data_IF_946633451485
#
_entry.id   IF_946633451485
#
_cell.length_a   1.000
_cell.length_b   1.000
_cell.length_c   1.000
_cell.angle_alpha   90.00
_cell.angle_beta   90.00
_cell.angle_gamma   90.00
#
_symmetry.space_group_name_H-M   'P 1'
#
loop_
_entity.id
_entity.type
_entity.pdbx_description
1 polymer ?
#
# COMPACT_ATOMS: atom_id res chain seq x y z
N UNK A 1 78.84 21.21 12.08
CA UNK A 1 77.62 20.58 11.52
C UNK A 1 77.21 19.45 11.68
N UNK A 2 76.90 19.10 13.13
CA UNK A 2 76.45 18.18 13.57
C UNK A 2 74.92 17.60 13.24
N UNK A 3 75.21 16.33 12.12
CA UNK A 3 73.48 16.15 11.40
C UNK A 3 72.63 14.91 12.79
N UNK A 4 71.55 15.47 12.61
CA UNK A 4 71.16 14.65 13.55
C UNK A 4 70.23 13.50 13.06
N UNK A 5 69.94 12.24 13.43
CA UNK A 5 69.03 10.81 13.24
C UNK A 5 67.63 11.31 13.76
N UNK A 6 66.90 10.95 13.53
CA UNK A 6 65.38 11.20 14.03
C UNK A 6 65.38 9.48 14.78
N UNK A 7 64.90 8.98 15.68
CA UNK A 7 64.55 7.85 16.27
C UNK A 7 62.87 7.75 15.57
N UNK A 8 62.72 7.30 14.79
CA UNK A 8 61.18 6.79 15.30
C UNK A 8 60.58 5.94 15.69
N UNK A 9 59.81 6.02 17.10
CA UNK A 9 59.05 5.76 18.10
C UNK A 9 57.96 4.73 17.54
N UNK A 10 57.76 3.36 16.83
CA UNK A 10 56.20 2.68 16.61
C UNK A 10 55.96 2.26 18.14
N UNK A 11 54.78 3.23 17.84
CA UNK A 11 53.19 3.08 19.00
C UNK A 11 52.62 1.52 18.56
N UNK A 12 52.78 0.74 19.41
CA UNK A 12 51.86 -0.43 19.01
C UNK A 12 50.70 0.18 19.84
N UNK A 13 49.56 0.64 18.86
CA UNK A 13 48.11 0.72 19.81
C UNK A 13 47.69 -0.90 19.73
N UNK A 14 47.71 -1.45 20.70
CA UNK A 14 46.88 -2.61 21.42
C UNK A 14 45.26 -1.94 21.31
N UNK A 15 44.27 -2.67 20.12
CA UNK A 15 43.28 -2.37 20.50
C UNK A 15 42.73 -3.33 20.85
N UNK A 16 41.95 -3.43 22.46
CA UNK A 16 41.79 -4.66 23.56
C UNK A 16 40.06 -4.16 22.13
N UNK A 17 39.86 -5.24 21.43
CA UNK A 17 38.18 -5.65 21.03
C UNK A 17 37.72 -6.41 22.41
N UNK A 18 36.79 -5.46 22.98
CA UNK A 18 35.76 -5.62 23.63
C UNK A 18 34.45 -6.57 22.99
N UNK A 19 34.59 -7.60 23.00
CA UNK A 19 33.73 -8.26 22.78
C UNK A 19 32.46 -8.53 23.75
N UNK A 20 31.79 -7.34 23.41
CA UNK A 20 31.01 -7.07 24.16
C UNK A 20 29.88 -8.54 24.17
N UNK A 21 29.87 -9.18 24.77
CA UNK A 21 28.88 -10.51 24.93
C UNK A 21 27.61 -10.35 24.40
N UNK A 22 27.49 -10.87 23.45
CA UNK A 22 25.79 -11.14 23.09
C UNK A 22 24.58 -11.52 23.75
N UNK A 23 24.05 -10.63 24.54
CA UNK A 23 22.45 -10.67 25.13
C UNK A 23 22.08 -12.03 24.95
N UNK A 24 21.79 -12.19 23.83
CA UNK A 24 21.47 -13.53 23.44
C UNK A 24 22.43 -14.27 22.81
N UNK A 25 22.98 -15.44 23.08
CA UNK A 25 24.41 -15.96 22.34
C UNK A 25 24.02 -17.34 21.51
N UNK A 26 22.79 -17.54 21.81
CA UNK A 26 22.05 -19.09 21.73
C UNK A 26 20.82 -18.74 20.39
N UNK A 27 21.05 -18.91 19.36
CA UNK A 27 20.04 -19.08 18.05
C UNK A 27 20.02 -20.31 17.16
N UNK A 28 19.10 -20.99 18.22
CA UNK A 28 18.68 -22.34 17.48
C UNK A 28 17.26 -22.84 17.85
N UNK A 29 16.74 -23.98 16.91
CA UNK A 29 15.28 -24.65 17.15
C UNK A 29 15.56 -25.14 19.06
N UNK A 30 14.32 -24.89 19.21
CA UNK A 30 13.97 -25.09 20.39
C UNK A 30 14.35 -24.23 21.68
N UNK A 31 14.82 -22.82 20.95
CA UNK A 31 15.40 -22.12 22.30
C UNK A 31 14.55 -20.86 22.39
N UNK A 32 14.59 -20.28 23.42
CA UNK A 32 13.96 -18.83 23.41
C UNK A 32 14.80 -17.53 23.62
N UNK A 33 14.88 -16.47 23.78
CA UNK A 33 15.33 -15.52 23.97
C UNK A 33 15.04 -14.54 24.82
N UNK A 34 14.07 -14.73 25.73
CA UNK A 34 13.04 -14.02 26.82
C UNK A 34 12.23 -15.48 27.51
N UNK A 35 12.11 -14.75 28.87
CA UNK A 35 10.60 -15.79 29.29
C UNK A 35 10.27 -15.53 30.65
N UNK A 36 9.05 -15.55 30.82
CA UNK A 36 8.23 -14.59 32.04
C UNK A 36 8.60 -13.33 32.00
N UNK A 37 7.86 -12.73 33.15
CA UNK A 37 7.69 -10.68 33.20
C UNK A 37 8.45 -10.27 34.18
N UNK A 38 9.14 -9.08 33.97
CA UNK A 38 10.47 -8.33 34.04
C UNK A 38 9.41 -7.39 34.62
N UNK A 39 8.48 -6.87 34.70
CA UNK A 39 7.76 -5.62 35.26
C UNK A 39 7.33 -4.40 34.26
N UNK A 40 7.75 -3.60 34.69
CA UNK A 40 7.45 -2.62 34.03
C UNK A 40 8.79 -1.95 33.10
N UNK A 41 8.37 -1.42 31.85
CA UNK A 41 9.28 -0.65 31.43
C UNK A 41 9.88 0.38 31.74
N UNK A 42 11.14 0.96 32.29
CA UNK A 42 11.35 1.82 33.15
C UNK A 42 11.55 3.13 32.17
N UNK A 43 11.66 3.36 30.63
CA UNK A 43 11.52 4.25 29.72
C UNK A 43 10.54 4.45 29.36
N UNK A 44 9.64 4.02 29.81
CA UNK A 44 7.88 4.39 29.19
C UNK A 44 7.29 4.48 30.68
N UNK A 45 6.98 6.05 30.45
CA UNK A 45 6.21 7.01 31.65
C UNK A 45 5.04 7.45 31.61
N UNK A 46 4.45 7.08 30.29
CA UNK A 46 2.87 6.77 30.04
C UNK A 46 2.67 5.57 29.00
N UNK A 47 1.59 4.94 29.44
CA UNK A 47 1.25 3.45 28.65
C UNK A 47 -0.37 3.79 28.78
N UNK A 48 -0.46 3.43 27.54
CA UNK A 48 -1.83 3.98 27.31
C UNK A 48 -2.63 2.58 28.13
N UNK A 49 -1.90 1.52 27.95
CA UNK A 49 -1.71 0.00 27.92
C UNK A 49 -0.94 -0.49 29.31
N UNK A 50 -1.50 -1.36 29.96
CA UNK A 50 -0.16 -1.88 31.19
C UNK A 50 0.24 -3.51 30.54
N UNK A 51 1.08 -3.60 30.17
CA UNK A 51 1.58 -4.49 29.45
C UNK A 51 3.03 -4.83 30.17
N UNK A 52 3.73 -6.15 30.59
CA UNK A 52 5.40 -5.92 31.34
C UNK A 52 5.72 -6.55 30.35
N UNK A 53 6.96 -5.81 30.87
CA UNK A 53 8.36 -6.55 29.66
C UNK A 53 8.98 -7.89 30.11
N UNK A 54 9.07 -8.41 28.96
CA UNK A 54 9.89 -9.97 29.34
C UNK A 54 11.48 -9.99 30.06
N UNK A 55 11.42 -11.05 30.46
CA UNK A 55 12.79 -11.27 30.92
C UNK A 55 13.85 -11.95 30.35
N UNK A 56 14.55 -10.94 29.84
CA UNK A 56 16.11 -12.12 29.63
C UNK A 56 16.60 -13.22 29.85
N UNK A 57 15.92 -14.57 28.96
CA UNK A 57 15.76 -15.75 29.04
C UNK A 57 16.29 -16.64 27.84
N UNK A 58 17.60 -16.90 27.96
CA UNK A 58 18.72 -17.24 26.49
C UNK A 58 18.18 -18.99 26.84
N UNK A 59 17.42 -19.85 26.91
CA UNK A 59 17.30 -21.09 27.49
C UNK A 59 16.30 -22.01 26.61
N UNK A 60 16.33 -23.30 26.84
CA UNK A 60 15.89 -24.35 25.99
C UNK A 60 14.00 -24.11 26.55
N UNK A 61 13.03 -24.09 25.57
CA UNK A 61 11.58 -23.79 25.43
C UNK A 61 10.90 -24.91 26.28
N UNK A 62 10.00 -24.51 27.03
CA UNK A 62 9.52 -25.54 27.88
C UNK A 62 8.71 -26.10 27.62
N UNK A 63 7.55 -27.56 27.67
CA UNK A 63 6.72 -28.00 27.59
C UNK A 63 5.64 -27.56 28.48
N UNK A 64 4.32 -27.38 27.42
CA UNK A 64 3.26 -26.51 28.51
C UNK A 64 2.39 -27.54 28.92
N UNK A 65 1.64 -27.39 29.87
CA UNK A 65 1.18 -28.38 30.81
C UNK A 65 -0.35 -27.69 31.32
N UNK A 66 -1.13 -28.37 31.64
CA UNK A 66 -2.69 -27.60 32.27
C UNK A 66 -3.00 -26.47 31.86
N UNK A 67 -2.94 -25.34 33.08
CA UNK A 67 -3.88 -24.26 32.72
C UNK A 67 -3.41 -23.39 31.51
N UNK A 68 -1.77 -23.44 31.54
CA UNK A 68 -1.02 -22.92 30.50
C UNK A 68 -1.03 -23.15 29.30
N UNK A 69 -1.05 -24.70 29.43
CA UNK A 69 -1.55 -25.28 27.87
C UNK A 69 -2.78 -24.39 26.70
N UNK A 70 -4.14 -25.00 27.99
CA UNK A 70 -4.99 -24.42 27.94
C UNK A 70 -5.44 -23.03 27.74
N UNK A 71 -4.63 -22.26 28.23
CA UNK A 71 -5.11 -20.57 27.63
C UNK A 71 -3.72 -20.53 26.41
N UNK A 72 -2.75 -21.20 26.09
CA UNK A 72 -1.89 -21.03 24.80
C UNK A 72 -3.27 -21.72 23.92
N UNK A 73 -3.67 -22.69 23.75
CA UNK A 73 -4.96 -23.05 22.79
C UNK A 73 -5.61 -22.05 22.66
N UNK A 74 -6.36 -20.86 23.78
CA UNK A 74 -7.46 -20.10 23.47
C UNK A 74 -6.44 -18.87 23.00
N UNK A 75 -5.33 -18.24 23.30
CA UNK A 75 -4.78 -17.01 22.58
C UNK A 75 -3.92 -17.08 21.32
N UNK A 76 -3.45 -18.46 21.15
CA UNK A 76 -2.35 -18.83 20.37
C UNK A 76 -2.49 -20.22 19.75
N UNK A 77 -3.64 -20.55 19.11
CA UNK A 77 -4.03 -22.09 18.67
C UNK A 77 -3.11 -22.56 17.78
N UNK A 78 -2.69 -21.68 16.75
CA UNK A 78 -1.50 -22.14 15.37
C UNK A 78 -0.23 -22.67 16.02
N UNK A 79 0.05 -22.76 17.46
CA UNK A 79 0.83 -23.01 18.43
C UNK A 79 0.80 -24.53 18.85
N UNK A 80 -0.31 -24.85 18.95
CA UNK A 80 -0.67 -26.17 19.63
C UNK A 80 -0.44 -27.53 18.98
N UNK A 81 0.30 -28.52 19.53
CA UNK A 81 1.04 -29.39 18.24
C UNK A 81 0.67 -30.69 19.33
N UNK A 82 -0.04 -30.58 20.34
CA UNK A 82 -0.47 -31.51 21.13
C UNK A 82 -0.32 -31.60 22.56
N UNK A 83 -1.12 -32.44 23.71
CA UNK A 83 -0.95 -31.79 24.72
C UNK A 83 0.16 -32.48 25.58
N UNK A 84 0.72 -33.06 24.58
CA UNK A 84 2.27 -33.73 25.58
C UNK A 84 3.69 -33.44 24.62
N UNK A 85 3.05 -32.45 23.41
CA UNK A 85 4.18 -32.13 22.62
C UNK A 85 4.47 -30.58 22.38
N UNK A 86 3.92 -29.91 23.07
CA UNK A 86 3.52 -28.17 22.89
C UNK A 86 4.32 -27.78 23.82
N UNK A 87 5.79 -27.02 23.34
CA UNK A 87 6.32 -26.59 23.61
C UNK A 87 5.84 -25.14 23.13
N UNK A 88 6.66 -24.07 24.38
CA UNK A 88 6.72 -22.69 24.27
C UNK A 88 7.31 -21.94 25.33
N UNK A 89 7.92 -21.12 24.18
CA UNK A 89 8.91 -19.73 25.67
C UNK A 89 7.98 -18.51 25.96
N UNK A 90 6.66 -19.10 26.13
CA UNK A 90 6.24 -18.25 27.54
C UNK A 90 5.17 -18.86 28.74
N UNK A 91 4.97 -17.88 29.43
CA UNK A 91 4.36 -18.15 30.62
C UNK A 91 2.93 -18.09 30.85
N UNK A 92 2.44 -18.67 31.56
CA UNK A 92 0.96 -18.10 31.82
C UNK A 92 0.12 -16.50 31.73
N UNK A 93 1.37 -15.83 32.75
CA UNK A 93 0.83 -14.65 32.79
C UNK A 93 1.33 -13.46 31.19
N UNK A 94 2.38 -14.06 30.40
CA UNK A 94 3.04 -13.46 29.38
C UNK A 94 1.05 -13.75 28.43
N UNK A 95 0.52 -14.77 28.79
CA UNK A 95 -0.44 -15.21 27.78
C UNK A 95 -1.54 -14.33 27.95
N UNK A 96 -1.66 -13.96 29.62
CA UNK A 96 -2.76 -13.31 29.72
C UNK A 96 -2.54 -11.56 29.34
N UNK A 97 -1.46 -11.13 29.56
CA UNK A 97 -1.22 -10.02 28.93
C UNK A 97 -1.19 -9.92 27.41
N UNK A 98 -0.70 -10.83 26.51
CA UNK A 98 -1.13 -11.25 25.02
C UNK A 98 -2.52 -10.93 24.97
N UNK A 99 -3.52 -11.62 25.34
CA UNK A 99 -4.71 -11.64 25.41
C UNK A 99 -5.29 -10.23 25.55
N UNK A 100 -4.52 -9.34 26.53
CA UNK A 100 -5.59 -7.96 26.66
C UNK A 100 -5.05 -7.20 25.57
N UNK A 101 -3.61 -7.15 25.66
CA UNK A 101 -3.35 -6.48 24.64
C UNK A 101 -3.67 -6.44 23.43
N UNK A 102 -4.36 -7.73 22.33
CA UNK A 102 -4.24 -8.24 21.59
C UNK A 102 -6.00 -7.83 21.15
N UNK A 103 -6.99 -7.52 22.23
CA UNK A 103 -8.19 -7.43 21.99
C UNK A 103 -8.56 -6.10 21.88
N UNK A 104 -7.80 -4.87 21.51
CA UNK A 104 -8.19 -3.96 21.40
C UNK A 104 -7.80 -3.62 20.03
N UNK A 105 -6.77 -4.35 19.15
CA UNK A 105 -6.43 -4.63 17.81
C UNK A 105 -7.50 -5.59 17.37
N UNK A 106 -7.81 -6.28 17.46
CA UNK A 106 -9.16 -7.14 17.38
C UNK A 106 -10.52 -7.01 16.82
N UNK A 107 -10.61 -6.53 18.48
CA UNK A 107 -11.91 -5.15 18.16
C UNK A 107 -12.24 -4.30 16.73
N UNK A 108 -11.07 -3.89 16.34
CA UNK A 108 -10.95 -2.74 14.99
C UNK A 108 -10.52 -3.80 13.74
N UNK A 109 -10.24 -4.92 14.02
CA UNK A 109 -9.20 -5.88 13.10
C UNK A 109 -11.10 -7.28 12.76
N UNK A 110 -12.45 -6.73 13.77
CA UNK A 110 -12.86 -7.90 13.76
C UNK A 110 -13.58 -8.13 12.47
N UNK A 111 -13.85 -7.40 11.50
CA UNK A 111 -14.37 -7.38 10.10
C UNK A 111 -13.58 -8.80 9.19
N UNK A 112 -12.46 -8.87 9.24
CA UNK A 112 -11.91 -9.51 8.51
C UNK A 112 -10.80 -10.86 9.22
N UNK A 113 -11.73 -11.87 9.70
CA UNK A 113 -11.11 -12.72 10.50
C UNK A 113 -9.37 -13.35 10.15
N UNK A 114 -9.19 -13.45 8.87
CA UNK A 114 -7.77 -13.27 8.23
C UNK A 114 -6.89 -12.35 8.95
N UNK A 115 -6.99 -10.96 8.78
CA UNK A 115 -6.29 -10.17 9.26
C UNK A 115 -6.19 -10.36 10.55
N UNK A 116 -7.29 -10.39 11.62
CA UNK A 116 -7.39 -10.31 12.67
C UNK A 116 -6.39 -11.84 13.38
N UNK A 117 -6.37 -12.96 12.55
CA UNK A 117 -5.41 -14.15 13.05
C UNK A 117 -3.99 -13.82 12.65
N UNK A 118 -3.92 -13.15 11.25
CA UNK A 118 -2.29 -13.13 11.05
C UNK A 118 -1.65 -11.96 12.16
N UNK A 119 -2.57 -10.77 12.46
CA UNK A 119 -2.00 -9.79 13.47
C UNK A 119 -1.82 -10.46 14.94
N UNK A 120 -2.52 -11.14 15.27
CA UNK A 120 -2.14 -12.33 16.58
C UNK A 120 -1.40 -13.46 16.56
N UNK A 121 -1.23 -13.84 15.18
CA UNK A 121 0.15 -14.61 14.70
C UNK A 121 1.50 -14.09 14.89
N UNK A 122 1.44 -12.68 14.62
CA UNK A 122 3.04 -12.18 14.66
C UNK A 122 3.15 -11.96 16.53
N UNK A 123 2.57 -11.88 16.84
CA UNK A 123 2.73 -11.41 18.78
C UNK A 123 3.05 -12.67 19.24
N UNK A 124 2.29 -14.16 18.71
CA UNK A 124 2.09 -15.51 19.07
C UNK A 124 3.33 -16.02 18.86
N UNK A 125 3.98 -15.45 17.65
CA UNK A 125 5.38 -16.04 17.45
C UNK A 125 6.04 -15.20 18.38
N UNK A 126 6.25 -13.96 18.28
CA UNK A 126 6.93 -13.25 19.08
C UNK A 126 7.44 -13.63 20.33
N UNK A 127 6.11 -13.45 21.31
CA UNK A 127 6.27 -13.76 22.50
C UNK A 127 6.36 -15.75 23.13
N UNK A 128 5.64 -16.97 22.08
CA UNK A 128 5.32 -18.07 22.80
C UNK A 128 6.21 -18.91 21.61
N UNK A 129 6.51 -18.70 20.55
CA UNK A 129 7.42 -19.58 19.69
C UNK A 129 8.17 -20.55 20.10
N UNK A 130 8.23 -21.73 20.16
CA UNK A 130 9.53 -22.47 20.99
C UNK A 130 10.54 -22.65 20.40
N UNK A 131 10.70 -21.40 19.06
CA UNK A 131 11.92 -21.39 18.16
C UNK A 131 12.23 -20.11 17.98
N UNK A 132 11.82 -19.37 19.25
CA UNK A 132 12.05 -17.53 19.48
C UNK A 132 13.34 -17.41 18.67
N UNK A 133 14.40 -17.98 19.65
CA UNK A 133 16.11 -17.57 19.34
C UNK A 133 16.23 -17.40 18.13
N UNK A 134 15.67 -18.23 17.03
CA UNK A 134 15.70 -17.89 15.93
C UNK A 134 15.78 -16.98 14.98
N UNK A 135 14.88 -16.08 15.23
CA UNK A 135 14.53 -14.94 14.70
C UNK A 135 14.21 -13.51 15.65
N UNK A 136 14.59 -13.85 16.74
CA UNK A 136 14.82 -12.79 17.65
C UNK A 136 16.41 -12.35 18.20
N UNK A 137 16.99 -11.00 18.37
CA UNK A 137 17.86 -10.94 19.31
C UNK A 137 17.46 -9.38 19.94
N UNK A 138 18.07 -9.41 21.28
CA UNK A 138 17.67 -8.35 22.61
C UNK A 138 19.01 -8.14 22.42
N UNK A 139 18.62 -6.71 22.25
CA UNK A 139 19.78 -5.58 22.08
C UNK A 139 19.92 -4.70 23.05
N UNK A 140 18.89 -4.49 24.03
CA UNK A 140 18.75 -3.58 25.01
C UNK A 140 18.09 -4.26 26.39
N UNK A 141 18.44 -3.93 27.25
CA UNK A 141 17.79 -4.25 28.82
C UNK A 141 18.11 -3.17 30.04
N UNK A 142 17.35 -3.93 31.24
CA UNK A 142 17.76 -2.85 32.43
C UNK A 142 17.87 -4.01 33.33
N UNK A 143 18.42 -3.53 34.50
CA UNK A 143 18.53 -4.54 35.54
C UNK A 143 17.48 -4.27 36.60
N UNK A 144 17.22 -5.33 37.07
CA UNK A 144 16.12 -5.29 38.01
C UNK A 144 16.15 -6.16 39.39
N UNK A 145 16.08 -5.52 40.08
CA UNK A 145 16.29 -6.23 41.57
C UNK A 145 14.39 -6.73 41.85
N UNK A 146 14.06 -7.83 42.28
CA UNK A 146 12.68 -7.67 42.92
C UNK A 146 12.43 -7.43 44.53
N UNK A 147 11.25 -7.48 45.02
CA UNK A 147 11.19 -7.24 46.06
C UNK A 147 11.74 -8.22 47.40
N UNK A 148 12.39 -9.50 46.62
CA UNK A 148 12.61 -10.55 47.00
C UNK A 148 14.15 -11.25 47.16
N UNK A 149 14.81 -10.19 46.65
CA UNK A 149 15.76 -9.71 46.13
C UNK A 149 16.59 -10.41 44.71
N UNK A 150 15.92 -11.06 44.37
CA UNK A 150 16.42 -11.65 43.40
C UNK A 150 16.64 -10.74 42.28
N UNK A 151 17.77 -11.22 41.48
CA UNK A 151 18.29 -10.02 40.29
C UNK A 151 17.66 -10.63 39.07
N UNK A 152 17.27 -9.51 38.22
CA UNK A 152 16.47 -10.09 37.04
C UNK A 152 16.78 -9.13 35.89
N UNK A 153 16.67 -9.29 34.73
CA UNK A 153 16.96 -8.70 33.27
C UNK A 153 15.94 -8.74 33.08
N UNK A 154 15.44 -7.29 32.47
CA UNK A 154 14.24 -6.79 31.55
C UNK A 154 14.49 -6.44 30.66
N UNK A 155 14.17 -6.31 29.65
CA UNK A 155 14.27 -6.28 28.47
C UNK A 155 13.66 -4.81 27.40
N UNK A 156 14.45 -4.17 27.23
CA UNK A 156 13.95 -2.96 26.46
C UNK A 156 13.94 -3.16 24.90
N UNK A 157 14.47 -3.61 24.44
CA UNK A 157 14.93 -3.36 22.96
C UNK A 157 15.12 -4.96 22.42
N UNK A 158 14.51 -5.38 21.65
CA UNK A 158 15.28 -6.31 21.08
C UNK A 158 14.94 -6.21 19.09
N UNK A 159 15.59 -7.01 18.04
CA UNK A 159 15.35 -7.05 16.75
C UNK A 159 14.63 -8.16 16.81
N UNK A 160 13.53 -8.45 15.73
CA UNK A 160 12.82 -9.36 14.83
C UNK A 160 13.30 -9.52 13.52
N UNK A 161 13.41 -10.90 13.07
CA UNK A 161 13.99 -11.35 11.78
C UNK A 161 12.60 -11.54 11.20
N UNK A 162 12.29 -10.83 9.86
CA UNK A 162 10.74 -11.64 9.34
C UNK A 162 11.24 -12.31 7.63
N UNK A 163 10.93 -12.79 7.41
CA UNK A 163 10.90 -12.81 6.10
C UNK A 163 9.78 -11.80 5.42
N UNK A 164 10.19 -11.03 4.39
CA UNK A 164 9.77 -10.05 3.43
C UNK A 164 7.76 -10.74 3.07
N UNK A 165 7.37 -12.15 2.60
CA UNK A 165 6.42 -12.53 2.19
C UNK A 165 5.57 -13.12 3.30
N UNK A 166 5.95 -13.11 4.36
CA UNK A 166 5.28 -13.06 5.55
C UNK A 166 4.26 -11.80 6.31
N UNK A 167 5.79 -11.05 6.02
CA UNK A 167 5.29 -9.46 6.65
C UNK A 167 4.04 -8.80 5.77
N UNK A 168 4.28 -8.88 4.67
CA UNK A 168 3.71 -8.34 3.40
C UNK A 168 2.24 -9.04 3.27
N UNK A 169 2.03 -10.37 3.25
CA UNK A 169 0.98 -10.98 2.93
C UNK A 169 0.32 -11.24 4.85
N UNK A 170 0.90 -11.46 6.17
CA UNK A 170 -0.19 -10.60 6.49
C UNK A 170 -0.56 -8.79 7.17
N UNK A 171 0.34 -7.96 6.05
CA UNK A 171 -0.01 -7.02 5.89
C UNK A 171 -1.45 -6.57 4.89
N UNK A 172 -1.29 -7.18 3.49
CA UNK A 172 -1.86 -7.68 2.64
C UNK A 172 -3.08 -8.08 2.61
N UNK A 173 -3.56 -9.01 3.98
CA UNK A 173 -4.54 -9.36 4.46
C UNK A 173 -5.92 -8.13 5.30
N UNK A 174 -4.77 -6.83 5.37
CA UNK A 174 -5.34 -6.27 6.74
C UNK A 174 -5.84 -4.73 6.07
N UNK A 175 -5.22 -4.10 5.37
CA UNK A 175 -4.56 -3.30 3.86
C UNK A 175 -6.33 -2.73 3.64
N UNK A 176 -6.82 -3.42 3.40
CA UNK A 176 -8.38 -3.33 2.96
C UNK A 176 -9.55 -2.70 4.02
N UNK A 177 -9.42 -3.48 5.10
CA UNK A 177 -10.49 -3.54 6.31
C UNK A 177 -10.83 -2.37 6.82
N UNK A 178 -11.77 -1.96 6.81
CA UNK A 178 -12.62 -0.87 7.41
C UNK A 178 -13.01 -1.17 8.98
N UNK A 179 -13.33 0.35 9.49
CA UNK A 179 -13.61 0.81 10.73
C UNK A 179 -14.86 0.68 10.58
N UNK A 180 -16.45 0.26 10.87
CA UNK A 180 -17.74 0.29 11.31
C UNK A 180 -17.72 1.51 11.07
N UNK A 181 -17.62 2.00 12.28
CA UNK A 181 -17.96 3.16 12.79
C UNK A 181 -17.62 4.63 11.86
N UNK A 182 -16.91 4.74 11.16
CA UNK A 182 -15.70 5.68 10.97
C UNK A 182 -15.97 5.58 9.22
N UNK A 183 -15.75 4.33 8.82
CA UNK A 183 -15.49 3.68 7.11
C UNK A 183 -14.10 4.06 6.76
N UNK A 184 -13.28 4.66 7.63
CA UNK A 184 -12.02 4.70 7.52
C UNK A 184 -11.02 2.78 7.26
N UNK A 185 -10.27 3.11 6.84
CA UNK A 185 -9.47 1.77 6.67
C UNK A 185 -8.98 1.63 8.51
N UNK A 186 -8.70 0.33 8.74
CA UNK A 186 -8.20 0.37 10.41
C UNK A 186 -6.84 0.28 10.27
N UNK A 187 -5.77 0.14 9.30
CA UNK A 187 -4.68 0.02 8.96
C UNK A 187 -3.91 1.49 9.34
N UNK A 188 -4.44 2.81 8.75
CA UNK A 188 -4.70 3.83 9.37
C UNK A 188 -4.91 4.46 10.80
N UNK A 189 -5.02 3.93 11.76
CA UNK A 189 -4.61 3.68 13.10
C UNK A 189 -3.22 2.89 13.66
N UNK A 190 -3.05 2.24 12.52
CA UNK A 190 -2.22 1.28 12.57
C UNK A 190 -0.61 1.49 12.38
N UNK A 191 -0.61 2.84 11.66
CA UNK A 191 0.52 3.14 10.52
C UNK A 191 1.05 4.94 10.59
N UNK A 192 0.60 4.64 12.14
CA UNK A 192 1.20 6.29 12.61
C UNK A 192 1.24 7.99 11.31
N UNK A 193 2.15 8.58 11.50
CA UNK A 193 1.83 9.29 10.17
C UNK A 193 1.58 9.19 9.12
N UNK A 194 1.63 8.15 8.32
CA UNK A 194 1.99 7.46 6.84
C UNK A 194 0.14 7.53 6.81
N UNK A 195 -0.79 7.09 7.53
CA UNK A 195 -2.04 6.66 7.28
C UNK A 195 -2.12 5.55 6.54
N UNK A 196 -3.45 5.51 6.13
CA UNK A 196 -3.39 4.32 5.15
C UNK A 196 -3.08 4.18 3.79
N UNK A 197 -2.46 5.51 3.05
CA UNK A 197 -2.60 5.92 1.84
C UNK A 197 -0.73 5.61 1.27
N UNK A 198 -0.09 5.71 2.23
CA UNK A 198 1.45 5.94 2.64
C UNK A 198 1.94 4.60 3.48
N UNK A 199 1.15 3.66 4.10
CA UNK A 199 1.25 2.50 4.82
C UNK A 199 2.02 1.38 3.76
N UNK A 200 3.32 0.96 4.46
CA UNK A 200 4.14 -0.51 4.04
C UNK A 200 3.49 -1.55 4.86
N UNK A 201 4.12 -2.32 4.81
CA UNK A 201 4.67 -3.66 5.30
C UNK A 201 5.45 -3.39 6.94
N UNK A 202 6.70 -3.35 6.21
CA UNK A 202 7.61 -2.38 6.74
C UNK A 202 7.13 -0.72 7.85
N UNK A 203 6.45 -0.25 7.38
CA UNK A 203 5.92 1.04 8.06
C UNK A 203 5.02 0.61 9.30
N UNK A 204 4.28 -0.36 8.98
CA UNK A 204 2.85 -0.95 10.05
C UNK A 204 3.61 -1.62 10.82
N UNK A 205 4.51 -2.81 10.78
CA UNK A 205 5.53 -3.27 11.85
C UNK A 205 6.60 -2.26 12.88
N UNK A 206 6.92 -1.35 12.19
CA UNK A 206 7.65 -0.11 12.51
C UNK A 206 6.68 0.65 13.80
N UNK A 207 5.37 0.58 13.24
CA UNK A 207 4.43 0.91 14.18
C UNK A 207 4.27 0.85 15.40
N UNK A 208 4.15 -0.53 14.51
CA UNK A 208 3.69 -1.74 15.99
C UNK A 208 5.12 -2.17 16.82
N UNK A 209 6.37 -1.22 16.91
CA UNK A 209 7.32 -1.82 17.28
C UNK A 209 7.80 -0.84 18.29
N UNK A 210 7.22 0.45 17.69
CA UNK A 210 7.77 1.94 18.04
C UNK A 210 7.08 1.98 19.36
N UNK A 211 7.84 1.98 20.90
CA UNK A 211 6.97 2.44 22.15
C UNK A 211 7.09 3.95 22.64
N UNK A 212 7.18 4.84 21.72
CA UNK A 212 6.92 6.36 21.45
C UNK A 212 5.52 6.59 21.24
N UNK A 213 4.63 5.11 20.95
CA UNK A 213 3.38 5.58 20.56
C UNK A 213 1.91 5.42 21.55
N UNK A 214 3.08 4.85 22.44
CA UNK A 214 2.46 4.93 24.32
C UNK A 214 1.54 3.86 23.69
N UNK A 215 1.67 2.81 22.85
CA UNK A 215 0.79 1.38 22.89
C UNK A 215 1.70 0.22 23.24
N UNK A 216 2.50 0.47 22.61
CA UNK A 216 4.00 -0.64 22.63
C UNK A 216 4.81 -1.19 23.93
N UNK A 217 4.78 -1.65 24.72
CA UNK A 217 5.39 -1.84 26.28
C UNK A 217 6.96 -1.70 25.89
N UNK A 218 7.69 -1.66 24.81
CA UNK A 218 8.82 -2.09 24.78
C UNK A 218 9.66 -2.11 23.01
N UNK A 219 10.55 -1.19 22.53
CA UNK A 219 10.76 -1.02 21.39
C UNK A 219 11.48 -2.79 20.52
N UNK A 220 10.57 -2.82 19.25
CA UNK A 220 10.66 -3.71 18.59
C UNK A 220 10.99 -3.54 17.42
N UNK A 221 12.54 -4.00 17.02
CA UNK A 221 13.08 -3.92 15.57
C UNK A 221 12.57 -4.65 14.75
N UNK A 222 11.81 -4.24 13.85
CA UNK A 222 11.27 -5.48 12.82
C UNK A 222 12.29 -5.10 11.54
N UNK A 223 13.03 -6.28 10.77
CA UNK A 223 13.88 -6.55 10.21
C UNK A 223 13.25 -7.21 9.23
N UNK A 224 13.08 -6.66 7.85
CA UNK A 224 12.51 -7.59 7.10
C UNK A 224 13.73 -8.12 5.61
N UNK A 225 13.20 -9.39 6.14
CA UNK A 225 14.91 -9.82 4.74
C UNK A 225 13.78 -10.81 3.83
N UNK A 226 14.37 -10.38 2.65
CA UNK A 226 13.87 -10.82 1.28
C UNK A 226 14.62 -12.59 1.50
N UNK A 227 13.81 -12.76 0.11
CA UNK A 227 13.51 -14.77 0.48
C UNK A 227 15.20 -15.42 0.38
N UNK A 228 15.64 -14.51 -0.04
CA UNK A 228 17.16 -15.00 -0.27
C UNK A 228 18.42 -13.91 0.34
N UNK A 229 18.05 -13.45 1.50
CA UNK A 229 18.34 -12.64 2.16
C UNK A 229 19.09 -13.34 3.69
N UNK A 230 20.54 -13.29 4.17
CA UNK A 230 20.93 -14.19 5.40
C UNK A 230 21.26 -12.92 5.97
N UNK A 231 21.09 -12.84 7.43
CA UNK A 231 21.02 -11.75 8.32
C UNK A 231 22.44 -11.96 9.14
N UNK A 232 23.15 -13.34 9.46
CA UNK A 232 24.25 -13.54 10.65
C UNK A 232 23.98 -14.98 10.65
N UNK A 233 24.82 -15.47 11.72
CA UNK A 233 24.98 -16.98 12.09
C UNK A 233 24.12 -17.24 12.88
N UNK A 234 23.23 -18.72 12.39
CA UNK A 234 22.41 -18.87 13.35
C UNK A 234 20.52 -17.85 13.52
N UNK A 235 20.83 -16.66 13.01
CA UNK A 235 19.24 -16.16 12.84
C UNK A 235 18.57 -16.64 11.56
N UNK A 236 17.46 -17.17 11.69
CA UNK A 236 16.83 -17.77 10.30
C UNK A 236 15.35 -16.82 10.51
N UNK A 237 15.16 -15.86 9.51
CA UNK A 237 13.86 -15.03 9.55
C UNK A 237 12.89 -15.61 9.56
N UNK A 238 11.25 -15.71 10.23
CA UNK A 238 10.53 -16.15 10.88
C UNK A 238 9.60 -16.19 9.58
N UNK A 239 9.18 -17.44 8.73
CA UNK A 239 8.38 -17.59 7.88
C UNK A 239 7.38 -18.18 8.09
N UNK A 240 6.34 -17.96 8.80
CA UNK A 240 5.20 -18.85 9.37
C UNK A 240 3.87 -18.93 8.81
N UNK A 241 2.78 -19.26 9.33
CA UNK A 241 1.69 -19.50 8.70
C UNK A 241 1.14 -18.03 8.56
N UNK A 242 0.30 -17.74 7.51
CA UNK A 242 -0.05 -16.76 7.32
C UNK A 242 -1.86 -17.12 6.86
N UNK A 243 -2.74 -16.28 6.26
CA UNK A 243 -4.31 -16.23 6.12
C UNK A 243 -4.49 -15.41 5.18
N UNK A 244 -4.98 -15.82 3.86
CA UNK A 244 -5.07 -15.13 3.24
C UNK A 244 -6.74 -14.81 2.96
N UNK A 245 -7.09 -13.32 2.97
CA UNK A 245 -8.16 -12.68 2.80
C UNK A 245 -9.23 -13.08 2.05
N UNK A 246 -9.14 -13.50 1.02
CA UNK A 246 -9.92 -13.78 0.02
C UNK A 246 -10.25 -16.11 0.67
N UNK A 247 -9.75 -16.43 1.44
CA UNK A 247 -10.33 -17.39 2.31
C UNK A 247 -10.52 -17.75 3.43
N UNK A 248 -10.80 -18.88 3.90
CA UNK A 248 -11.76 -19.04 5.28
C UNK A 248 -10.62 -19.10 5.89
N UNK A 249 -10.53 -18.58 7.51
CA UNK A 249 -9.55 -19.15 8.50
C UNK A 249 -9.34 -20.41 8.70
N UNK A 250 -11.06 -21.13 8.89
CA UNK A 250 -11.75 -22.46 9.59
C UNK A 250 -12.48 -22.76 8.70
N UNK A 251 -12.75 -24.22 8.59
CA UNK A 251 -13.68 -24.69 8.07
C UNK A 251 -14.83 -24.61 8.07
N UNK A 252 -15.86 -23.84 9.17
CA UNK A 252 -16.94 -23.54 9.37
C UNK A 252 -17.20 -21.97 9.48
N UNK A 253 -16.16 -21.21 9.06
CA UNK A 253 -15.52 -19.96 8.26
C UNK A 253 -16.06 -19.19 7.34
N UNK A 254 -15.75 -18.09 6.91
CA UNK A 254 -16.57 -17.52 5.94
C UNK A 254 -14.95 -16.39 5.24
N UNK A 255 -14.84 -16.30 3.79
CA UNK A 255 -13.35 -15.26 3.50
C UNK A 255 -14.06 -14.08 3.78
N UNK A 256 -13.20 -12.87 4.23
CA UNK A 256 -13.22 -11.88 4.02
C UNK A 256 -13.89 -11.17 2.91
N UNK A 257 -14.95 -10.38 3.48
CA UNK A 257 -15.60 -9.51 2.28
C UNK A 257 -15.43 -8.77 1.70
N UNK A 258 -15.81 -8.40 -0.01
CA UNK A 258 -14.77 -7.59 -1.11
C UNK A 258 -14.45 -6.25 -0.74
N UNK A 259 -15.24 -5.45 0.17
CA UNK A 259 -15.54 -4.25 0.66
C UNK A 259 -13.99 -4.22 2.01
N UNK A 260 -13.28 -4.99 2.01
CA UNK A 260 -12.18 -5.07 3.85
C UNK A 260 -11.27 -6.16 3.12
N UNK A 261 -11.56 -7.16 1.42
CA UNK A 261 -10.54 -7.33 1.15
C UNK A 261 -10.83 -7.18 -0.56
N UNK A 262 -9.98 -6.87 -1.06
CA UNK A 262 -9.92 -7.13 -2.38
C UNK A 262 -9.90 -7.96 -3.08
N UNK A 263 -8.84 -9.09 -2.75
CA UNK A 263 -8.81 -10.34 -3.44
C UNK A 263 -10.25 -11.32 -3.16
N UNK A 264 -11.02 -11.13 -2.25
CA UNK A 264 -12.29 -11.55 -2.14
C UNK A 264 -13.31 -11.01 -3.43
N UNK A 265 -13.35 -9.81 -4.16
CA UNK A 265 -14.06 -9.31 -5.17
C UNK A 265 -13.99 -10.65 -6.12
N UNK A 266 -15.22 -10.26 -6.72
CA UNK A 266 -15.11 -11.21 -8.20
C UNK A 266 -14.89 -10.78 -9.31
N UNK A 267 -14.00 -11.30 -10.18
CA UNK A 267 -13.41 -10.95 -11.12
C UNK A 267 -14.40 -9.72 -12.37
N UNK A 268 -14.53 -8.57 -12.26
CA UNK A 268 -14.97 -8.50 -13.45
C UNK A 268 -14.94 -8.50 -14.64
N UNK A 269 -15.30 -8.77 -15.72
CA UNK A 269 -14.88 -8.90 -17.29
C UNK A 269 -14.59 -7.36 -17.56
N UNK A 270 -13.64 -6.99 -18.00
CA UNK A 270 -13.12 -5.70 -19.02
C UNK A 270 -14.55 -5.24 -19.88
N UNK A 271 -15.20 -4.80 -19.85
CA UNK A 271 -15.93 -4.08 -20.64
C UNK A 271 -15.91 -4.06 -22.26
N UNK A 272 -16.05 -4.75 -22.99
CA UNK A 272 -15.78 -5.21 -24.50
C UNK A 272 -15.89 -3.23 -25.30
N UNK A 273 -14.95 -3.34 -25.65
CA UNK A 273 -14.83 -2.16 -26.13
C UNK A 273 -16.19 -2.09 -27.28
N UNK A 274 -17.44 -0.90 -26.77
CA UNK A 274 -18.50 -0.55 -27.24
C UNK A 274 -17.81 -0.24 -28.86
N UNK A 275 -18.76 -1.28 -30.37
CA UNK A 275 -18.14 -0.52 -31.54
C UNK A 275 -18.73 0.84 -31.43
N UNK A 276 -17.63 1.32 -32.18
CA UNK A 276 -17.97 3.27 -31.99
C UNK A 276 -19.21 2.83 -32.80
N UNK A 277 -19.79 3.98 -32.92
CA UNK A 277 -21.08 4.50 -33.09
C UNK A 277 -21.05 4.31 -34.77
N UNK A 278 -21.95 3.92 -36.00
CA UNK A 278 -22.20 3.99 -37.14
C UNK A 278 -21.23 5.17 -37.57
N UNK A 279 -20.58 5.15 -38.25
CA UNK A 279 -20.51 6.40 -39.51
C UNK A 279 -21.81 6.90 -39.97
N UNK A 280 -21.93 8.08 -39.72
CA UNK A 280 -22.99 9.26 -40.20
C UNK A 280 -23.49 8.67 -42.04
N UNK A 281 -23.90 7.86 -42.79
CA UNK A 281 -24.60 7.45 -43.83
C UNK A 281 -25.93 7.63 -44.49
N UNK A 282 -26.10 7.93 -45.10
CA UNK A 282 -27.22 8.28 -45.67
C UNK A 282 -27.82 6.94 -47.24
N UNK A 283 -28.36 6.26 -47.16
CA UNK A 283 -28.08 5.18 -47.71
C UNK A 283 -26.30 4.76 -47.79
N UNK A 284 -26.04 4.58 -49.12
CA UNK A 284 -24.85 3.60 -49.66
C UNK A 284 -23.41 4.95 -49.35
N UNK A 285 -24.00 6.17 -49.43
CA UNK A 285 -23.17 6.92 -49.39
C UNK A 285 -22.42 7.94 -47.74
N UNK A 286 -21.21 7.91 -47.89
CA UNK A 286 -20.79 8.82 -46.83
C UNK A 286 -21.77 10.12 -46.57
N UNK A 287 -22.69 10.13 -45.05
CA UNK A 287 -23.16 11.58 -45.00
C UNK A 287 -22.83 12.66 -45.16
N UNK A 288 -21.03 13.02 -44.80
CA UNK A 288 -20.94 14.31 -45.38
C UNK A 288 -20.85 14.49 -46.93
N UNK A 289 -20.24 13.58 -47.75
CA UNK A 289 -20.64 13.63 -49.04
C UNK A 289 -21.89 13.98 -49.25
N UNK A 290 -22.49 13.40 -48.98
CA UNK A 290 -23.96 13.70 -49.45
C UNK A 290 -24.17 15.43 -48.96
N UNK A 291 -24.29 15.62 -47.98
CA UNK A 291 -24.39 16.84 -47.80
C UNK A 291 -23.49 17.78 -48.63
N UNK A 292 -22.07 17.83 -48.80
CA UNK A 292 -21.09 18.43 -49.57
C UNK A 292 -22.16 18.61 -51.31
N UNK A 293 -22.55 17.10 -51.49
CA UNK A 293 -23.31 17.08 -53.07
C UNK A 293 -24.77 18.25 -53.02
N UNK A 294 -25.24 18.40 -52.22
CA UNK A 294 -26.56 18.92 -51.89
C UNK A 294 -26.14 20.48 -52.28
N UNK A 295 -25.26 20.90 -51.06
CA UNK A 295 -24.84 22.09 -51.20
C UNK A 295 -24.03 22.53 -52.54
N UNK A 296 -22.90 22.10 -53.17
CA UNK A 296 -22.34 21.90 -54.31
C UNK A 296 -23.72 22.12 -55.63
N UNK A 297 -24.84 21.11 -55.57
CA UNK A 297 -25.97 21.06 -56.71
C UNK A 297 -26.16 22.69 -56.00
N UNK A 298 -27.15 23.29 -54.98
CA UNK A 298 -27.66 24.35 -54.69
C UNK A 298 -27.03 25.84 -55.03
N UNK A 299 -25.28 25.39 -54.93
CA UNK A 299 -24.42 26.92 -55.29
C UNK A 299 -24.41 27.07 -56.88
N UNK A 300 -24.14 25.42 -57.73
CA UNK A 300 -24.31 25.94 -59.18
C UNK A 300 -25.88 26.17 -59.83
N UNK A 301 -26.41 25.82 -58.91
CA UNK A 301 -28.04 26.79 -59.29
C UNK A 301 -28.34 28.09 -59.20
N UNK A 302 -27.73 28.25 -58.31
CA UNK A 302 -28.00 29.65 -57.75
C UNK A 302 -26.88 30.45 -58.66
N UNK A 303 -26.06 30.12 -58.67
CA UNK A 303 -24.54 30.49 -59.87
C UNK A 303 -25.41 30.48 -61.59
N UNK A 304 -26.11 29.64 -61.84
CA UNK A 304 -26.37 29.21 -62.90
C UNK A 304 -27.60 30.38 -63.17
N UNK A 305 -28.68 30.79 -62.29
CA UNK A 305 -29.75 31.55 -62.17
C UNK A 305 -29.11 33.26 -62.46
N UNK A 306 -27.91 33.08 -61.42
CA UNK A 306 -27.23 34.70 -61.37
C UNK A 306 -26.75 35.26 -62.91
N UNK A 307 -26.56 34.17 -63.40
CA UNK A 307 -25.98 34.58 -64.69
C UNK A 307 -26.80 34.54 -65.97
N UNK A 308 -27.80 33.80 -65.86
CA UNK A 308 -28.87 34.14 -66.61
C UNK A 308 -29.98 34.90 -66.28
N UNK A 309 -29.80 35.93 -65.04
CA UNK A 309 -30.27 37.30 -64.81
C UNK A 309 -29.33 38.30 -65.23
N UNK A 310 -28.09 38.06 -65.46
CA UNK A 310 -27.27 38.98 -65.64
C UNK A 310 -27.07 38.90 -67.39
N UNK A 311 -27.88 37.89 -67.88
CA UNK A 311 -27.43 37.91 -69.44
C UNK A 311 -28.97 38.36 -69.88
N UNK A 312 -29.97 38.44 -68.98
CA UNK A 312 -31.13 38.72 -69.54
C UNK A 312 -31.01 40.23 -69.32
N UNK A 313 -30.87 40.60 -67.80
CA UNK A 313 -30.54 42.46 -67.53
C UNK A 313 -29.77 43.04 -68.52
N UNK A 314 -28.59 42.43 -68.84
CA UNK A 314 -27.73 42.69 -70.02
C UNK A 314 -28.45 42.90 -71.52
N UNK A 315 -29.21 41.94 -72.17
CA UNK A 315 -29.82 41.90 -73.08
C UNK A 315 -30.81 43.26 -73.36
N UNK A 316 -31.87 43.15 -71.89
CA UNK A 316 -32.93 44.13 -71.65
C UNK A 316 -31.75 45.41 -72.29
N UNK A 317 -30.72 45.85 -71.52
CA UNK A 317 -29.79 47.34 -71.32
C UNK A 317 -29.28 47.22 -72.94
N UNK A 318 -29.33 46.35 -73.43
CA UNK A 318 -28.44 46.39 -74.82
C UNK A 318 -29.89 46.70 -75.82
N UNK A 319 -31.01 46.42 -75.74
CA UNK A 319 -32.01 46.48 -76.60
C UNK A 319 -32.77 47.72 -76.10
N UNK A 320 -32.57 48.58 -74.27
CA UNK A 320 -32.45 49.85 -74.27
C UNK A 320 -31.92 50.71 -75.08
N UNK A 321 -30.49 50.21 -75.00
CA UNK A 321 -29.42 51.49 -76.08
C UNK A 321 -29.85 51.48 -77.71
N UNK A 322 -30.11 49.99 -78.04
CA UNK A 322 -30.26 50.27 -79.64
C UNK A 322 -31.64 51.00 -79.89
N UNK A 323 -32.59 50.85 -79.31
CA UNK A 323 -33.68 51.77 -79.16
C UNK A 323 -33.72 53.33 -79.29
N UNK A 324 -32.50 53.85 -78.00
CA UNK A 324 -31.94 54.85 -77.74
C UNK A 324 -31.58 55.48 -79.25
N UNK A 325 -30.44 54.60 -79.35
CA UNK A 325 -29.63 54.84 -80.79
C UNK A 325 -30.66 55.28 -82.33
N UNK A 326 -31.83 54.65 -82.18
CA UNK A 326 -32.25 54.78 -83.62
C UNK A 326 -33.17 55.56 -83.70
N UNK A 327 -34.13 56.49 -82.12
CA UNK A 327 -34.22 58.02 -81.56
C UNK A 327 -33.20 58.74 -82.19
N UNK A 328 -32.43 59.12 -81.95
CA UNK A 328 -31.04 59.82 -82.12
C UNK A 328 -30.99 59.89 -83.72
N UNK A 329 -30.65 58.91 -84.29
CA UNK A 329 -30.32 58.81 -86.21
C UNK A 329 -31.56 59.69 -86.55
N UNK A 330 -32.89 59.58 -85.99
CA UNK A 330 -34.18 60.40 -86.21
C UNK A 330 -34.46 62.03 -86.67
N UNK A 331 -33.67 62.41 -85.54
CA UNK A 331 -33.29 64.07 -85.01
C UNK A 331 -32.20 64.50 -85.75
N UNK A 332 -31.33 64.22 -86.71
CA UNK A 332 -30.93 64.91 -87.85
C UNK A 332 -31.38 66.00 -88.88
N UNK A 333 -31.29 66.57 -88.92
CA UNK A 333 -31.67 67.56 -90.49
C UNK A 333 -30.19 67.52 -91.08
N UNK A 334 -30.62 67.52 -92.54
CA UNK A 334 -29.65 67.88 -93.61
C UNK A 334 -29.80 69.15 -94.03
N UNK A 335 -29.40 70.34 -93.70
CA UNK A 335 -28.50 71.57 -94.58
C UNK A 335 -28.28 71.64 -95.84
N UNK A 336 -29.11 72.61 -97.01
CA UNK A 336 -28.07 72.35 -98.03
C UNK A 336 -29.45 72.66 -98.63
N UNK A 337 -30.17 73.28 -100.00
CA UNK A 337 -29.78 74.09 -100.93
C UNK A 337 -30.30 74.82 -101.47
N UNK A 338 -29.95 76.38 -102.23
CA UNK A 338 -30.23 77.45 -102.69
C UNK A 338 -32.05 77.40 -103.32
N UNK A 339 -32.37 78.49 -103.59
CA UNK A 339 -33.07 79.69 -104.37
C UNK A 339 -33.09 79.09 -106.20
N UNK A 340 -33.67 80.05 -106.66
CA UNK A 340 -33.50 81.87 -107.00
C UNK A 340 -34.86 82.25 -107.36
N UNK A 341 -34.75 84.11 -106.84
CA UNK A 341 -34.87 85.10 -107.94
C UNK A 341 -36.58 85.53 -108.01
N UNK A 342 -36.17 86.54 -107.06
CA UNK A 342 -37.85 87.34 -107.53
C UNK A 342 -38.04 89.01 -106.90
#
# INVERSE_FOLDING_TARGET
MLGHFPLTLVLLSATLDLATAALTGIHQAGYCSYYGECGRNPEINVSLLWSPVPCLSNTPARLLKDATLSKLKEVCPQLYTGENTTYACCSYNQLVALQLSLAISQAVLTRCPACSENFANIYCQNICSPNQSLFTNVTRFFNRTTILGTRQVGVLEYQCFYNQSFADQSYDSCKGVRIPATGGYAIAAMCGKYGATLCTSQRWLDFQGDSSNGLAPLDIDFQLVPANGAVGEGIVPLNGKTWRCSEAVSADGEPCSCLDCAESCPQIPTPTPQPPPPPFKVGSLDGVLFVCCLLFCLLTVLFGAFLVWRCVSRSRQASSKGRQRQRDQMTRPALSWECPGG
#
